data_IF_725447352746
#
_entry.id   IF_725447352746
#
_cell.length_a   1.000
_cell.length_b   1.000
_cell.length_c   1.000
_cell.angle_alpha   90.00
_cell.angle_beta   90.00
_cell.angle_gamma   90.00
#
_symmetry.space_group_name_H-M   'P 1'
#
loop_
_entity.id
_entity.type
_entity.pdbx_description
1 polymer ?
#
# COMPACT_ATOMS: atom_id res chain seq x y z
N UNK A 1 3.53 4.41 15.39
CA UNK A 1 3.33 5.02 17.18
C UNK A 1 2.09 5.22 16.47
N UNK A 2 1.06 4.49 17.19
CA UNK A 2 -0.67 4.74 17.24
C UNK A 2 -1.42 6.43 17.78
N UNK A 3 -0.32 7.32 18.77
CA UNK A 3 -0.43 8.44 18.60
C UNK A 3 -0.45 9.22 17.47
N UNK A 4 0.77 9.13 16.49
CA UNK A 4 0.78 10.19 15.44
C UNK A 4 -0.13 9.92 14.30
N UNK A 5 -0.26 8.59 13.91
CA UNK A 5 -1.82 8.66 13.59
C UNK A 5 -2.62 8.98 13.29
N UNK A 6 -3.25 9.02 14.95
CA UNK A 6 -4.12 9.54 15.34
C UNK A 6 -4.32 11.43 15.41
N UNK A 7 -2.87 12.19 15.96
CA UNK A 7 -2.73 13.27 15.46
C UNK A 7 -2.82 14.10 13.94
N UNK A 8 -2.07 13.06 12.74
CA UNK A 8 -2.63 13.33 11.48
C UNK A 8 -3.95 13.22 10.85
N UNK A 9 -4.63 11.68 11.95
CA UNK A 9 -5.80 11.76 11.46
C UNK A 9 -7.01 13.09 11.73
N UNK A 10 -6.60 13.20 13.34
CA UNK A 10 -7.04 14.69 13.37
C UNK A 10 -6.87 15.96 12.51
N UNK A 11 -5.83 15.67 12.25
CA UNK A 11 -5.50 17.67 11.66
C UNK A 11 -5.95 16.98 10.23
N UNK A 12 -6.07 16.00 9.60
CA UNK A 12 -6.41 15.76 8.47
C UNK A 12 -7.74 16.23 7.89
N UNK A 13 -8.92 15.63 9.02
CA UNK A 13 -10.53 16.00 9.88
C UNK A 13 -10.61 17.22 10.07
N UNK A 14 -9.75 17.97 10.57
CA UNK A 14 -9.68 19.37 11.15
C UNK A 14 -9.49 20.48 9.82
N UNK A 15 -8.79 20.11 8.86
CA UNK A 15 -8.56 20.41 7.58
C UNK A 15 -9.65 20.85 6.44
N UNK A 16 -10.27 19.45 6.60
CA UNK A 16 -11.54 19.33 5.80
C UNK A 16 -12.60 20.02 6.12
N UNK A 17 -12.55 20.12 7.53
CA UNK A 17 -13.54 21.08 8.11
C UNK A 17 -13.74 22.72 8.47
N UNK A 18 -12.45 22.91 8.28
CA UNK A 18 -11.98 24.22 7.96
C UNK A 18 -12.09 24.47 6.25
N UNK A 19 -11.82 23.93 5.60
CA UNK A 19 -12.30 24.66 4.17
C UNK A 19 -13.65 24.33 4.23
N UNK A 20 -14.59 23.10 4.18
CA UNK A 20 -15.82 23.18 3.82
C UNK A 20 -16.61 24.66 4.86
N UNK A 21 -16.15 25.18 6.19
CA UNK A 21 -16.49 26.11 6.49
C UNK A 21 -15.94 27.28 5.65
N UNK A 22 -14.57 27.52 5.27
CA UNK A 22 -14.27 28.81 4.64
C UNK A 22 -14.90 29.10 3.81
N UNK A 23 -15.13 27.85 2.58
CA UNK A 23 -15.53 27.91 1.70
C UNK A 23 -17.10 27.43 0.87
N UNK A 24 -17.72 27.83 1.93
CA UNK A 24 -19.49 27.70 2.55
C UNK A 24 -19.77 28.64 1.37
N UNK A 25 -20.92 28.38 0.19
CA UNK A 25 -21.20 29.10 -0.36
C UNK A 25 -20.46 29.49 -1.74
N UNK A 26 -19.30 28.97 -1.76
CA UNK A 26 -19.06 28.72 -2.67
C UNK A 26 -19.07 27.82 -4.00
N UNK A 27 -19.31 28.65 -5.43
CA UNK A 27 -19.89 27.45 -6.50
C UNK A 27 -18.68 27.83 -7.23
N UNK A 28 -18.40 26.58 -8.60
CA UNK A 28 -17.82 26.55 -9.79
C UNK A 28 -18.86 27.05 -10.84
N UNK A 29 -18.65 27.77 -11.75
CA UNK A 29 -19.63 28.15 -12.56
C UNK A 29 -19.55 27.18 -13.91
N UNK A 30 -18.35 26.16 -14.26
CA UNK A 30 -18.56 25.38 -15.08
C UNK A 30 -17.13 24.12 -15.02
N UNK A 31 -17.69 23.00 -15.31
CA UNK A 31 -16.85 21.66 -14.74
C UNK A 31 -17.23 20.74 -16.16
N UNK A 32 -16.17 20.46 -16.92
CA UNK A 32 -16.63 19.37 -17.61
C UNK A 32 -15.26 18.21 -17.15
N UNK A 33 -16.28 17.08 -17.35
CA UNK A 33 -15.97 15.95 -16.69
C UNK A 33 -15.21 14.84 -17.77
N UNK A 34 -15.48 15.21 -19.21
CA UNK A 34 -15.51 14.59 -20.49
C UNK A 34 -16.34 13.97 -20.71
N UNK A 35 -17.44 13.57 -19.94
CA UNK A 35 -18.56 12.64 -20.40
C UNK A 35 -19.45 13.45 -19.49
N UNK A 36 -19.67 14.34 -19.14
CA UNK A 36 -20.76 15.89 -18.63
C UNK A 36 -20.31 16.65 -18.04
N UNK A 37 -20.83 18.04 -18.35
CA UNK A 37 -21.10 19.01 -17.74
C UNK A 37 -22.05 19.89 -17.33
N UNK A 38 -21.41 20.36 -16.05
CA UNK A 38 -21.96 20.27 -14.97
C UNK A 38 -21.49 22.16 -14.54
N UNK A 39 -22.66 22.77 -14.35
CA UNK A 39 -22.67 24.50 -14.02
C UNK A 39 -23.23 24.55 -12.26
N UNK A 40 -22.53 25.74 -11.82
CA UNK A 40 -22.84 25.85 -10.34
C UNK A 40 -22.50 25.17 -9.25
N UNK A 41 -21.77 24.09 -9.47
CA UNK A 41 -21.48 23.04 -8.65
C UNK A 41 -20.78 23.53 -7.30
N UNK A 42 -21.40 23.44 -5.89
CA UNK A 42 -20.68 23.67 -5.23
C UNK A 42 -19.17 23.12 -4.85
N UNK A 43 -18.61 24.15 -4.09
CA UNK A 43 -16.70 23.53 -4.30
C UNK A 43 -16.44 22.63 -3.57
N UNK A 44 -17.24 22.21 -2.29
CA UNK A 44 -17.35 21.54 -1.62
C UNK A 44 -17.22 20.26 -1.96
N UNK A 45 -18.22 20.26 -2.60
CA UNK A 45 -18.65 18.94 -3.07
C UNK A 45 -17.78 18.34 -4.04
N UNK A 46 -17.55 18.89 -4.83
CA UNK A 46 -16.28 18.81 -5.65
C UNK A 46 -14.98 18.44 -5.05
N UNK A 47 -14.53 19.00 -4.07
CA UNK A 47 -13.34 18.03 -3.55
C UNK A 47 -13.60 17.24 -2.22
N UNK A 48 -14.43 16.91 -2.20
CA UNK A 48 -15.13 16.01 -1.10
C UNK A 48 -15.19 14.74 -2.06
N UNK A 49 -15.76 14.63 -3.40
CA UNK A 49 -15.55 13.54 -4.52
C UNK A 49 -14.45 13.56 -4.91
N UNK A 50 -13.59 14.16 -5.22
CA UNK A 50 -12.27 14.27 -5.68
C UNK A 50 -11.00 13.10 -4.54
N UNK A 51 -11.54 14.03 -3.68
CA UNK A 51 -10.68 13.14 -2.10
C UNK A 51 -10.88 11.29 -1.91
N UNK A 52 -12.08 11.53 -2.00
CA UNK A 52 -13.28 9.94 -1.80
C UNK A 52 -12.06 9.15 -2.94
N UNK A 53 -12.62 9.44 -4.37
CA UNK A 53 -11.80 9.10 -5.58
C UNK A 53 -10.51 8.67 -5.11
N UNK A 54 -9.82 9.94 -5.13
CA UNK A 54 -7.79 9.86 -5.01
C UNK A 54 -8.09 8.55 -3.49
N UNK A 55 -9.01 8.70 -2.20
CA UNK A 55 -9.00 7.33 -1.40
C UNK A 55 -9.10 6.24 -1.72
N UNK A 56 -10.33 5.95 -2.62
CA UNK A 56 -10.58 4.64 -3.35
C UNK A 56 -9.40 4.02 -4.07
N UNK A 57 -8.65 4.82 -4.71
CA UNK A 57 -7.93 4.79 -6.00
C UNK A 57 -6.05 4.14 -5.13
N UNK A 58 -5.93 5.14 -4.12
CA UNK A 58 -4.77 4.83 -3.19
C UNK A 58 -4.75 3.37 -2.23
N UNK A 59 -6.10 3.02 -2.17
CA UNK A 59 -6.88 1.84 -1.16
C UNK A 59 -6.40 0.64 -2.54
N UNK A 60 -6.61 1.12 -3.71
CA UNK A 60 -6.67 -0.03 -4.71
C UNK A 60 -4.94 -0.49 -4.76
N UNK A 61 -4.27 0.50 -5.17
CA UNK A 61 -2.90 0.40 -4.91
C UNK A 61 -2.62 -0.44 -3.79
N UNK A 62 -2.39 0.19 -2.58
CA UNK A 62 -2.23 -0.55 -1.40
C UNK A 62 -2.54 -2.17 -1.20
N UNK A 63 -4.12 -2.30 -1.90
CA UNK A 63 -4.29 -3.90 -1.84
C UNK A 63 -3.67 -4.67 -2.95
N UNK A 64 -2.96 -4.20 -3.91
CA UNK A 64 -2.19 -5.12 -5.26
C UNK A 64 -0.54 -4.75 -4.20
N UNK A 65 -0.12 -3.82 -3.90
CA UNK A 65 1.37 -3.98 -3.22
C UNK A 65 1.04 -5.10 -1.95
N UNK A 66 -0.08 -4.84 -1.18
CA UNK A 66 -0.13 -5.81 -0.38
C UNK A 66 -0.15 -7.31 -0.84
N UNK A 67 -0.66 -7.74 -1.60
CA UNK A 67 -0.82 -8.87 -2.17
C UNK A 67 0.55 -9.61 -2.51
N UNK A 68 1.16 -8.62 -3.10
CA UNK A 68 2.48 -8.50 -3.69
C UNK A 68 3.78 -9.13 -2.74
N UNK A 69 3.50 -8.29 -1.86
CA UNK A 69 4.05 -8.48 -0.61
C UNK A 69 3.94 -9.54 0.14
N UNK A 70 2.70 -10.37 0.27
CA UNK A 70 2.45 -11.21 0.52
C UNK A 70 3.27 -12.64 -0.47
N UNK A 71 3.00 -12.38 -1.59
CA UNK A 71 3.29 -13.73 -2.71
C UNK A 71 4.86 -13.81 -1.77
N UNK A 72 5.87 -12.51 -2.07
CA UNK A 72 7.39 -12.80 -2.11
C UNK A 72 7.51 -13.24 -0.89
N UNK A 73 6.83 -12.73 0.23
CA UNK A 73 7.33 -13.58 1.79
C UNK A 73 7.06 -14.91 1.63
N UNK A 74 6.45 -15.75 1.18
CA UNK A 74 5.70 -17.05 0.78
C UNK A 74 6.99 -17.56 -0.23
N UNK A 75 7.83 -16.76 -0.98
CA UNK A 75 8.42 -17.42 -2.08
C UNK A 75 9.76 -17.24 -0.90
N UNK A 76 10.11 -16.10 -0.42
CA UNK A 76 11.15 -16.02 0.02
C UNK A 76 11.53 -17.58 1.51
N UNK A 77 10.27 -17.65 2.08
CA UNK A 77 10.34 -18.39 3.23
C UNK A 77 10.28 -19.88 2.51
N UNK A 78 9.66 -19.92 1.03
CA UNK A 78 9.71 -21.61 0.67
C UNK A 78 11.45 -21.69 0.62
N UNK A 79 12.19 -20.88 -0.26
CA UNK A 79 13.55 -20.77 -0.76
C UNK A 79 14.48 -20.60 0.39
N UNK A 80 14.21 -20.34 1.68
CA UNK A 80 14.78 -20.37 2.65
C UNK A 80 14.73 -22.10 3.69
N UNK A 81 13.84 -22.13 3.49
CA UNK A 81 13.76 -24.46 3.68
C UNK A 81 14.06 -24.62 3.30
N UNK A 82 13.98 -24.40 1.57
CA UNK A 82 14.54 -25.22 0.65
C UNK A 82 16.23 -25.69 0.97
N UNK A 83 16.95 -23.77 1.11
CA UNK A 83 18.69 -24.05 1.60
C UNK A 83 18.46 -24.21 2.93
N UNK A 84 17.85 -24.20 3.82
CA UNK A 84 17.93 -24.59 5.32
C UNK A 84 18.45 -27.09 4.93
N UNK A 85 17.17 -27.25 4.15
CA UNK A 85 17.51 -28.65 3.76
C UNK A 85 18.47 -28.95 3.33
N UNK A 86 19.02 -28.27 2.20
CA UNK A 86 20.07 -28.28 1.49
C UNK A 86 21.62 -28.27 2.08
N UNK A 87 21.62 -27.20 2.90
CA UNK A 87 22.39 -27.18 4.22
C UNK A 87 22.79 -28.44 5.26
N UNK A 88 21.72 -28.70 5.75
CA UNK A 88 21.60 -30.03 6.56
C UNK A 88 21.87 -31.20 5.97
N UNK A 89 21.65 -31.43 4.76
CA UNK A 89 22.32 -32.90 3.83
C UNK A 89 23.17 -32.76 3.60
N UNK A 90 24.34 -31.45 3.16
CA UNK A 90 25.73 -31.63 2.46
C UNK A 90 26.61 -31.55 4.59
N UNK A 91 25.60 -31.22 5.53
CA UNK A 91 26.10 -31.33 6.50
C UNK A 91 25.85 -32.52 7.07
N UNK A 92 25.19 -33.42 6.58
CA UNK A 92 25.37 -35.21 7.26
C UNK A 92 25.73 -35.71 6.11
N UNK A 93 26.24 -35.57 5.18
CA UNK A 93 26.64 -35.86 3.88
C UNK A 93 28.11 -36.68 4.80
N UNK A 94 28.12 -38.57 4.56
CA UNK A 94 29.27 -39.43 5.13
C UNK A 94 30.34 -38.70 4.33
N UNK A 95 31.66 -38.17 4.96
CA UNK A 95 32.53 -38.02 4.24
C UNK A 95 33.39 -39.77 4.07
N UNK A 96 32.51 -40.35 3.34
CA UNK A 96 32.98 -41.95 2.95
C UNK A 96 33.37 -42.10 1.41
N UNK A 97 33.54 -40.86 0.63
CA UNK A 97 34.15 -41.08 -0.44
C UNK A 97 35.48 -40.13 -0.81
N UNK A 98 35.84 -40.11 0.49
CA UNK A 98 37.25 -39.47 0.25
C UNK A 98 38.47 -41.20 -0.17
N UNK A 99 38.88 -41.01 -0.95
CA UNK A 99 39.91 -42.20 -1.21
C UNK A 99 40.98 -41.99 -0.48
N UNK A 100 40.94 -42.98 0.97
CA UNK A 100 42.46 -42.61 1.44
C UNK A 100 43.36 -43.59 0.72
N UNK A 101 44.37 -42.01 0.83
CA UNK A 101 45.39 -42.23 -0.09
C UNK A 101 46.45 -43.18 1.04
N UNK A 102 46.77 -44.73 0.58
CA UNK A 102 47.60 -45.23 0.80
C UNK A 102 48.58 -44.86 1.21
N UNK A 103 48.98 -44.18 2.29
CA UNK A 103 50.69 -43.93 2.37
C UNK A 103 51.34 -45.20 3.54
#
# INVERSE_FOLDING_TARGET
MWVVHLLLALLLVFSLVMFASLNGGRTVDFISLGFADFVNVPLNIIVIQSALFGALWALIVFLFVQISSRLKIMRLKKLNSQLREELDTLRILPLEDLPEEEG
#
